data_IF_012799484892
#
_entry.id   IF_012799484892
#
_cell.length_a   1.000
_cell.length_b   1.000
_cell.length_c   1.000
_cell.angle_alpha   90.00
_cell.angle_beta   90.00
_cell.angle_gamma   90.00
#
_symmetry.space_group_name_H-M   'P 1'
#
loop_
_entity.id
_entity.type
_entity.pdbx_description
1 polymer ?
#
# COMPACT_ATOMS: atom_id res chain seq x y z
N UNK A 1 19.96 -0.53 0.88
CA UNK A 1 20.07 1.48 0.29
C UNK A 1 18.54 1.42 -0.01
N UNK A 2 18.13 2.65 0.83
CA UNK A 2 16.85 2.81 -0.12
C UNK A 2 17.05 4.08 -1.30
N UNK A 3 16.15 3.51 -2.25
CA UNK A 3 16.31 4.02 -3.51
C UNK A 3 15.54 5.33 -3.78
N UNK A 4 16.33 6.73 -4.49
CA UNK A 4 15.84 7.69 -4.17
C UNK A 4 15.32 8.20 -5.69
N UNK A 5 14.24 8.83 -5.98
CA UNK A 5 13.50 9.10 -7.33
C UNK A 5 14.00 10.50 -7.19
N UNK A 6 13.64 10.61 -9.10
CA UNK A 6 13.25 12.33 -9.34
C UNK A 6 11.96 12.07 -9.64
N UNK A 7 11.04 13.00 -9.39
CA UNK A 7 9.99 13.20 -9.67
C UNK A 7 9.58 11.93 -10.74
N UNK A 8 10.15 12.52 -11.66
CA UNK A 8 10.02 11.89 -13.39
C UNK A 8 9.77 10.18 -13.40
N UNK A 9 10.74 9.96 -12.30
CA UNK A 9 11.36 8.22 -12.37
C UNK A 9 9.85 7.86 -11.20
N UNK A 10 9.57 8.51 -10.34
CA UNK A 10 8.68 8.18 -9.95
C UNK A 10 7.37 8.42 -10.32
N UNK A 11 7.22 9.33 -10.89
CA UNK A 11 5.78 9.51 -12.22
C UNK A 11 5.84 8.38 -12.80
N UNK A 12 6.64 7.84 -13.55
CA UNK A 12 6.67 6.79 -14.70
C UNK A 12 6.55 5.45 -13.74
N UNK A 13 6.29 4.87 -12.24
CA UNK A 13 5.82 4.21 -11.43
C UNK A 13 4.56 3.91 -11.22
N UNK A 14 4.02 5.55 -11.52
CA UNK A 14 2.56 5.69 -10.71
C UNK A 14 1.55 4.54 -11.36
N UNK A 15 1.54 3.90 -12.62
CA UNK A 15 0.59 3.37 -13.27
C UNK A 15 0.69 1.85 -12.26
N UNK A 16 2.20 1.59 -12.44
CA UNK A 16 2.00 0.38 -12.03
C UNK A 16 1.28 0.03 -10.24
N UNK A 17 2.61 1.17 -9.54
CA UNK A 17 1.90 1.17 -8.40
C UNK A 17 0.54 1.37 -7.76
N UNK A 18 -0.30 2.16 -8.76
CA UNK A 18 -1.64 2.23 -8.67
C UNK A 18 -2.20 1.03 -8.96
N UNK A 19 -1.58 0.35 -9.85
CA UNK A 19 -2.34 -1.47 -10.12
C UNK A 19 -2.43 -2.23 -8.67
N UNK A 20 -0.94 -2.20 -8.51
CA UNK A 20 -0.56 -3.03 -7.32
C UNK A 20 -1.43 -2.80 -6.03
N UNK A 21 -1.22 -1.67 -5.65
CA UNK A 21 -2.08 -1.21 -4.39
C UNK A 21 -3.64 -1.50 -4.52
N UNK A 22 -4.06 -1.49 -5.66
CA UNK A 22 -5.79 -1.64 -5.93
C UNK A 22 -6.02 -3.66 -5.75
N UNK A 23 -5.26 -4.09 -6.21
CA UNK A 23 -4.74 -5.61 -6.33
C UNK A 23 -4.83 -5.94 -4.63
N UNK A 24 -3.76 -5.51 -4.11
CA UNK A 24 -3.60 -5.47 -2.60
C UNK A 24 -4.94 -5.12 -1.79
N UNK A 25 -5.80 -3.80 -2.07
CA UNK A 25 -6.66 -3.91 -1.69
C UNK A 25 -8.14 -4.87 -1.35
N UNK A 26 -7.89 -5.29 -2.79
CA UNK A 26 -8.62 -6.43 -3.18
C UNK A 26 -8.85 -7.76 -2.25
N UNK A 27 -6.93 -7.54 -1.88
CA UNK A 27 -6.84 -9.07 -1.43
C UNK A 27 -7.30 -8.78 -0.01
N UNK A 28 -7.06 -7.80 0.52
CA UNK A 28 -7.53 -7.28 1.99
C UNK A 28 -8.77 -7.28 2.20
N UNK A 29 -9.77 -6.92 1.39
CA UNK A 29 -11.22 -6.97 1.33
C UNK A 29 -11.65 -8.20 1.59
N UNK A 30 -11.18 -9.24 0.11
CA UNK A 30 -11.35 -10.94 0.62
C UNK A 30 -10.76 -11.76 1.68
N UNK A 31 -9.98 -11.06 1.95
CA UNK A 31 -9.30 -11.52 3.45
C UNK A 31 -10.46 -10.92 4.83
N UNK A 32 -11.30 -10.27 4.61
CA UNK A 32 -11.83 -9.65 5.70
C UNK A 32 -12.81 -10.47 5.20
N UNK A 33 -13.57 -10.43 4.65
CA UNK A 33 -14.60 -11.14 4.19
C UNK A 33 -14.46 -12.61 4.59
N UNK A 34 -13.66 -13.26 4.51
CA UNK A 34 -13.45 -14.46 4.83
C UNK A 34 -13.06 -14.97 6.67
N UNK A 35 -12.42 -13.77 7.01
CA UNK A 35 -12.38 -13.87 8.30
C UNK A 35 -13.21 -13.86 9.27
N UNK A 36 -14.56 -13.17 8.20
CA UNK A 36 -16.00 -12.47 8.57
C UNK A 36 -16.86 -13.66 8.79
N UNK A 37 -16.50 -14.79 7.87
CA UNK A 37 -17.39 -16.09 7.73
C UNK A 37 -16.22 -16.94 8.93
N UNK A 38 -15.52 -17.02 9.07
CA UNK A 38 -14.99 -18.32 10.24
C UNK A 38 -15.31 -17.15 11.61
N UNK A 39 -15.39 -16.38 12.08
CA UNK A 39 -15.73 -15.80 13.28
C UNK A 39 -17.62 -15.71 13.44
N UNK A 40 -18.23 -15.90 12.57
CA UNK A 40 -19.48 -16.55 12.05
C UNK A 40 -19.33 -17.98 12.96
N UNK A 41 -18.75 -18.39 12.06
CA UNK A 41 -19.06 -19.84 12.04
C UNK A 41 -18.62 -20.17 13.64
N UNK A 42 -17.61 -19.73 14.08
CA UNK A 42 -17.29 -20.02 15.66
C UNK A 42 -18.07 -19.27 16.75
N UNK A 43 -18.65 -18.23 16.57
CA UNK A 43 -19.74 -18.21 16.97
C UNK A 43 -20.97 -19.07 17.09
N UNK A 44 -20.98 -19.33 15.99
CA UNK A 44 -21.95 -20.25 16.15
C UNK A 44 -21.81 -21.34 16.98
N UNK A 45 -20.80 -22.02 16.65
CA UNK A 45 -20.79 -23.49 17.33
C UNK A 45 -20.49 -22.91 19.01
N UNK A 46 -19.99 -21.95 19.26
CA UNK A 46 -20.09 -21.87 20.73
C UNK A 46 -21.62 -21.39 21.32
N UNK A 47 -22.75 -20.58 20.47
CA UNK A 47 -23.94 -20.27 20.92
C UNK A 47 -24.49 -21.99 20.72
N UNK A 48 -24.41 -22.69 19.43
CA UNK A 48 -25.31 -23.91 19.73
C UNK A 48 -24.54 -24.96 20.00
N UNK A 49 -23.40 -25.27 21.01
CA UNK A 49 -23.00 -26.47 21.53
C UNK A 49 -22.35 -26.95 20.47
N UNK A 50 -21.97 -26.41 19.37
CA UNK A 50 -21.30 -27.19 18.40
C UNK A 50 -22.42 -28.48 17.84
N UNK A 51 -23.53 -28.16 17.65
CA UNK A 51 -24.18 -28.90 16.60
C UNK A 51 -24.19 -28.41 15.28
N UNK A 52 -24.70 -29.12 14.73
CA UNK A 52 -24.93 -29.22 13.13
C UNK A 52 -24.34 -27.56 12.54
N UNK A 53 -22.99 -27.22 12.20
CA UNK A 53 -22.59 -26.03 11.64
C UNK A 53 -22.11 -26.50 10.45
N UNK A 54 -21.76 -25.64 9.16
CA UNK A 54 -21.50 -25.82 7.95
C UNK A 54 -20.07 -25.95 7.81
N UNK A 55 -19.29 -26.82 8.08
CA UNK A 55 -17.63 -26.89 8.18
C UNK A 55 -17.20 -26.72 7.03
N UNK A 56 -18.00 -27.36 6.06
CA UNK A 56 -17.55 -27.19 4.49
C UNK A 56 -17.34 -25.64 4.31
N UNK A 57 -18.01 -24.94 4.62
CA UNK A 57 -18.12 -23.48 4.19
C UNK A 57 -17.05 -22.43 5.34
N UNK A 58 -16.89 -23.00 6.60
CA UNK A 58 -15.61 -22.84 7.09
C UNK A 58 -14.21 -23.18 6.60
N UNK A 59 -14.32 -23.93 6.21
CA UNK A 59 -12.92 -24.52 5.69
C UNK A 59 -12.46 -23.99 4.67
N UNK A 60 -13.87 -23.95 3.55
CA UNK A 60 -13.63 -22.86 2.03
C UNK A 60 -13.17 -21.36 2.64
N UNK A 61 -14.11 -20.65 3.57
CA UNK A 61 -13.32 -19.73 3.87
C UNK A 61 -11.72 -19.76 4.61
N UNK A 62 -11.61 -20.88 5.43
CA UNK A 62 -10.36 -20.35 5.92
C UNK A 62 -9.07 -20.41 4.58
N UNK A 63 -9.43 -21.49 3.20
CA UNK A 63 -8.48 -21.79 2.10
C UNK A 63 -8.45 -19.78 1.57
N UNK A 64 -9.85 -19.32 1.53
CA UNK A 64 -9.87 -18.11 0.77
C UNK A 64 -9.10 -16.87 1.49
N UNK A 65 -9.22 -17.36 3.24
CA UNK A 65 -8.23 -16.03 4.05
C UNK A 65 -6.51 -16.24 3.32
N UNK A 66 -5.99 -17.52 3.49
CA UNK A 66 -4.94 -18.25 3.64
C UNK A 66 -4.74 -17.45 1.78
N UNK A 67 -5.42 -17.89 1.26
CA UNK A 67 -4.67 -17.23 -0.44
C UNK A 67 -4.65 -15.61 -0.65
N UNK A 68 -6.16 -15.18 0.19
CA UNK A 68 -6.11 -13.67 0.02
C UNK A 68 -5.11 -12.81 1.24
N UNK A 69 -4.35 -13.83 1.81
CA UNK A 69 -3.27 -12.83 2.58
C UNK A 69 -2.09 -12.89 1.72
N UNK A 70 -1.68 -14.19 0.98
CA UNK A 70 -0.27 -14.15 0.14
C UNK A 70 -0.49 -13.41 -0.79
N UNK A 71 -2.00 -12.90 -1.28
CA UNK A 71 -1.93 -12.28 -2.43
C UNK A 71 -1.66 -10.59 -1.82
N UNK A 72 -1.84 -10.68 -0.59
CA UNK A 72 -1.66 -9.22 -0.13
C UNK A 72 -0.35 -8.84 0.15
N UNK A 73 0.71 -9.58 0.42
CA UNK A 73 1.85 -10.01 1.23
C UNK A 73 2.85 -9.95 -0.48
N UNK A 74 2.63 -10.63 -1.18
CA UNK A 74 3.23 -10.28 -2.56
C UNK A 74 3.06 -9.17 -3.05
N UNK A 75 1.80 -8.31 -3.30
CA UNK A 75 0.99 -7.38 -3.94
C UNK A 75 2.09 -5.74 -3.29
N UNK A 76 1.81 -6.03 -1.99
CA UNK A 76 3.01 -4.89 -0.98
C UNK A 76 4.32 -5.16 -0.99
N UNK A 77 4.79 -6.38 -1.62
CA UNK A 77 6.24 -6.66 -1.88
C UNK A 77 6.88 -6.19 -2.60
N UNK A 78 5.71 -6.20 -4.09
CA UNK A 78 5.92 -5.78 -4.74
C UNK A 78 5.98 -4.56 -4.94
N UNK A 79 5.26 -3.53 -4.29
CA UNK A 79 5.20 -2.36 -4.37
C UNK A 79 6.42 -1.58 -4.14
N UNK A 80 6.97 -2.53 -2.62
CA UNK A 80 8.18 -1.96 -1.79
C UNK A 80 9.42 -2.06 -2.14
N UNK A 81 9.27 -3.34 -3.41
CA UNK A 81 10.59 -3.50 -4.37
C UNK A 81 10.87 -2.39 -5.90
N UNK A 82 10.04 -1.71 -5.58
CA UNK A 82 9.78 -0.37 -6.75
C UNK A 82 10.81 0.21 -6.01
N UNK A 83 10.97 0.64 -4.82
CA UNK A 83 11.74 1.42 -3.96
C UNK A 83 10.43 2.60 -3.01
N UNK A 84 9.26 2.46 -3.36
CA UNK A 84 8.82 3.50 -2.79
C UNK A 84 7.93 2.62 -1.58
N UNK A 85 7.86 3.80 -0.21
CA UNK A 85 7.35 3.36 1.14
C UNK A 85 5.69 3.37 0.95
N UNK A 86 5.01 1.97 2.02
CA UNK A 86 3.68 2.38 1.81
C UNK A 86 3.54 2.93 2.68
N UNK A 87 2.78 3.95 3.36
CA UNK A 87 2.36 4.99 4.65
C UNK A 87 1.26 4.23 5.31
N UNK A 88 0.26 4.07 4.42
CA UNK A 88 -1.37 3.77 4.62
C UNK A 88 -1.93 3.13 3.29
N UNK A 89 -1.94 1.70 3.47
CA UNK A 89 -2.70 1.03 2.61
C UNK A 89 -4.09 1.26 2.50
N UNK A 90 -4.40 1.87 3.31
CA UNK A 90 -6.11 1.57 3.41
C UNK A 90 -6.78 3.03 2.10
N UNK A 91 -5.76 4.09 2.16
CA UNK A 91 -5.97 5.00 1.41
C UNK A 91 -5.00 4.96 0.28
N UNK A 92 -4.33 4.44 0.04
CA UNK A 92 -3.18 3.91 -0.87
C UNK A 92 -2.22 5.24 -0.88
N UNK A 93 -1.69 5.35 0.56
CA UNK A 93 -0.72 6.44 0.80
C UNK A 93 0.54 6.01 0.79
N UNK A 94 1.52 6.51 -0.35
CA UNK A 94 2.89 5.94 -0.66
C UNK A 94 3.93 7.20 -0.78
N UNK A 95 5.00 6.85 0.05
CA UNK A 95 5.87 8.09 -0.10
C UNK A 95 7.44 7.35 -1.61
N UNK A 96 7.70 8.00 -2.27
CA UNK A 96 9.07 8.17 -3.08
C UNK A 96 10.16 9.11 -2.49
N UNK A 97 10.82 8.14 -2.12
CA UNK A 97 12.31 9.32 -1.19
C UNK A 97 12.98 10.07 -2.57
N UNK A 98 13.42 10.91 -2.14
CA UNK A 98 14.22 11.86 -3.44
C UNK A 98 15.57 12.64 -2.36
N UNK A 99 15.71 13.16 -3.30
CA UNK A 99 16.36 14.69 -1.74
C UNK A 99 16.14 15.86 -2.69
N UNK A 100 15.73 17.15 -1.53
CA UNK A 100 15.67 18.28 -1.78
C UNK A 100 17.00 19.05 -1.50
N UNK A 101 17.43 20.06 -2.08
CA UNK A 101 18.47 20.63 -1.65
C UNK A 101 19.89 19.63 -0.79
N UNK A 102 19.80 18.53 -0.69
CA UNK A 102 20.79 17.42 -0.35
C UNK A 102 20.13 16.81 0.84
N UNK A 103 18.64 17.28 1.61
CA UNK A 103 18.19 16.79 2.36
C UNK A 103 17.13 15.24 2.29
N UNK A 104 17.04 14.37 2.62
CA UNK A 104 16.26 13.52 2.10
C UNK A 104 14.69 13.91 2.79
N UNK A 105 13.55 13.66 1.23
CA UNK A 105 12.50 13.99 1.77
C UNK A 105 11.38 13.21 0.96
N UNK A 106 10.31 13.05 1.37
CA UNK A 106 9.57 12.51 0.43
C UNK A 106 8.26 12.59 -0.70
N UNK A 107 8.50 12.47 -1.81
CA UNK A 107 7.36 12.61 -3.08
C UNK A 107 5.81 11.84 -2.45
N UNK A 108 4.81 12.63 -2.55
CA UNK A 108 4.09 12.06 -1.45
C UNK A 108 2.68 11.94 -2.78
N UNK A 109 2.34 10.00 -2.94
CA UNK A 109 0.97 10.33 -3.60
C UNK A 109 -0.13 9.24 -2.96
N UNK A 110 -0.90 9.96 -3.40
CA UNK A 110 -2.30 8.88 -2.92
C UNK A 110 -3.46 8.64 -3.77
N UNK A 111 -3.67 7.37 -3.47
CA UNK A 111 -4.53 6.46 -4.71
C UNK A 111 -5.70 7.39 -4.95
N UNK A 112 -6.11 7.40 -6.29
CA UNK A 112 -6.63 8.11 -7.27
C UNK A 112 -6.34 10.02 -7.48
N UNK A 113 -4.83 10.08 -7.14
CA UNK A 113 -4.64 11.59 -7.96
C UNK A 113 -3.80 11.52 -9.31
N UNK A 114 -4.26 11.98 -9.84
CA UNK A 114 -3.38 11.99 -10.97
C UNK A 114 -2.27 11.84 -11.47
N UNK A 115 -1.19 12.69 -10.66
CA UNK A 115 0.09 12.09 -10.79
C UNK A 115 0.64 12.63 -9.38
N UNK A 116 2.08 13.03 -8.73
CA UNK A 116 2.50 13.42 -7.72
C UNK A 116 2.78 14.77 -8.29
N UNK A 117 1.85 15.51 -6.90
CA UNK A 117 1.90 16.75 -6.81
C UNK A 117 2.25 17.31 -5.52
N UNK A 118 2.53 16.36 -4.92
CA UNK A 118 3.18 17.21 -3.01
C UNK A 118 4.58 16.55 -2.54
N UNK A 119 4.70 17.06 -2.24
CA UNK A 119 6.37 16.14 -1.09
C UNK A 119 6.17 16.90 0.22
N UNK A 120 6.76 15.96 1.23
CA UNK A 120 6.54 16.08 2.68
C UNK A 120 7.77 15.55 2.98
N UNK A 121 8.66 16.38 4.33
CA UNK A 121 10.21 15.93 4.93
C UNK A 121 9.93 14.81 5.64
N UNK A 122 10.55 14.40 5.96
CA UNK A 122 10.78 12.72 6.65
C UNK A 122 9.93 12.81 7.54
N UNK A 123 10.01 13.74 8.52
CA UNK A 123 8.97 13.67 10.01
C UNK A 123 7.82 14.74 9.54
N UNK A 124 7.02 14.81 8.53
CA UNK A 124 6.48 15.28 8.48
C UNK A 124 5.25 14.24 7.58
N UNK A 125 3.67 14.34 8.08
CA UNK A 125 3.05 13.50 7.73
C UNK A 125 2.22 13.92 5.94
N UNK A 126 1.28 13.14 6.01
CA UNK A 126 0.50 13.38 4.75
C UNK A 126 -0.29 14.81 4.97
N UNK A 127 -0.50 15.10 6.55
CA UNK A 127 -1.43 16.80 6.57
C UNK A 127 0.00 17.76 6.31
N UNK A 128 1.12 17.60 6.52
CA UNK A 128 2.52 18.31 6.37
C UNK A 128 2.78 18.45 4.88
N UNK A 129 2.26 17.86 4.08
CA UNK A 129 2.75 17.67 2.17
C UNK A 129 2.60 19.51 1.88
N UNK A 130 3.76 19.83 1.01
CA UNK A 130 3.55 20.50 0.48
C UNK A 130 3.55 20.68 -1.15
N UNK A 131 3.14 21.70 -1.83
CA UNK A 131 2.56 21.69 -3.22
C UNK A 131 3.99 21.57 -4.02
N UNK A 132 4.38 20.49 -4.74
CA UNK A 132 5.74 20.78 -5.64
C UNK A 132 5.36 21.97 -6.95
N UNK A 133 6.80 22.73 -6.38
CA UNK A 133 6.33 23.90 -7.06
C UNK A 133 8.12 23.97 -7.94
N UNK A 134 8.45 25.40 -8.85
CA UNK A 134 9.30 25.44 -9.49
C UNK A 134 10.78 25.55 -8.83
N UNK A 135 10.90 25.82 -7.78
CA UNK A 135 12.04 25.39 -6.74
C UNK A 135 12.29 23.99 -6.07
N UNK A 136 11.63 23.60 -5.82
CA UNK A 136 11.41 21.95 -5.91
C UNK A 136 12.13 20.92 -6.99
N UNK A 137 11.52 21.81 -8.18
CA UNK A 137 11.70 20.70 -9.50
C UNK A 137 13.24 20.90 -9.81
N UNK A 138 13.79 22.38 -9.65
CA UNK A 138 15.45 22.82 -9.65
C UNK A 138 16.32 22.18 -8.83
N UNK A 139 15.83 21.81 -7.57
CA UNK A 139 16.70 21.82 -6.74
C UNK A 139 16.63 19.57 -5.93
N UNK A 140 15.20 18.98 -7.01
CA UNK A 140 15.87 18.11 -6.32
C UNK A 140 16.29 17.10 -7.08
N UNK A 141 16.77 15.76 -6.20
CA UNK A 141 17.75 14.77 -7.08
C UNK A 141 17.42 13.39 -6.79
N UNK A 142 17.43 12.67 -7.49
CA UNK A 142 17.06 10.91 -7.36
C UNK A 142 18.53 10.57 -7.42
N UNK A 143 18.83 9.27 -7.94
CA UNK A 143 20.14 8.53 -7.36
C UNK A 143 20.64 8.61 -8.68
N UNK A 144 22.28 8.55 -8.63
CA UNK A 144 22.72 9.12 -9.67
C UNK A 144 22.86 7.94 -10.77
N UNK A 145 22.36 7.99 -12.03
CA UNK A 145 22.53 6.34 -12.90
C UNK A 145 24.25 6.20 -12.68
N UNK A 146 23.95 4.52 -12.75
CA UNK A 146 25.30 4.00 -12.65
C UNK A 146 25.64 3.55 -14.26
#
# INVERSE_FOLDING_TARGET
MAKRFTLSEAQRLIPEVDRMLREALDAKSEYQDAERVIQEFTEHVMMMGGVLVDRDRALAARSLRDEAASRLRERIEAVLETGCLVKDLDIGLVDFPTLFRGVEVYLCWKLGESGIGFWHGVDEGFRGRKAIDQDFLDHHQGDRPQ
#
